data_IF_745332092975
#
_entry.id   IF_745332092975
#
_cell.length_a   1.000
_cell.length_b   1.000
_cell.length_c   1.000
_cell.angle_alpha   90.00
_cell.angle_beta   90.00
_cell.angle_gamma   90.00
#
_symmetry.space_group_name_H-M   'P 1'
#
loop_
_entity.id
_entity.type
_entity.pdbx_description
1 polymer ?
#
# COMPACT_ATOMS: atom_id res chain seq x y z
N UNK A 1 14.39 19.02 -7.58
CA UNK A 1 12.79 18.56 -6.52
C UNK A 1 13.12 17.34 -5.37
N UNK A 2 12.33 17.74 -4.69
CA UNK A 2 11.89 16.71 -3.74
C UNK A 2 10.55 15.87 -3.60
N UNK A 3 10.39 14.49 -3.55
CA UNK A 3 9.56 13.71 -3.70
C UNK A 3 9.84 12.63 -2.71
N UNK A 4 8.76 12.49 -1.98
CA UNK A 4 8.39 11.50 -1.06
C UNK A 4 7.37 10.48 -1.99
N UNK A 5 7.91 8.89 -1.68
CA UNK A 5 7.47 8.39 -2.93
C UNK A 5 7.13 6.99 -1.72
N UNK A 6 6.10 6.31 -1.86
CA UNK A 6 5.88 5.13 -1.62
C UNK A 6 5.12 4.30 -2.31
N UNK A 7 4.65 2.70 -1.95
CA UNK A 7 3.48 2.13 -2.31
C UNK A 7 2.72 0.92 -1.71
N UNK A 8 1.51 0.07 -2.25
CA UNK A 8 1.63 -1.20 -1.28
C UNK A 8 1.35 -0.59 0.00
N UNK A 9 0.67 -0.18 0.14
CA UNK A 9 0.39 0.11 1.68
C UNK A 9 -0.86 -0.70 1.99
N UNK A 10 -1.83 -1.11 1.33
CA UNK A 10 -3.26 -2.24 1.67
C UNK A 10 -3.78 -1.67 2.23
N UNK A 11 -4.40 -0.17 2.43
CA UNK A 11 -5.29 -0.24 3.96
C UNK A 11 -6.42 -1.50 3.99
N UNK A 12 -7.09 -1.38 5.22
CA UNK A 12 -7.99 -2.74 5.05
C UNK A 12 -7.52 -4.20 4.28
N UNK A 13 -6.51 -4.09 4.31
CA UNK A 13 -5.85 -5.93 4.56
C UNK A 13 -6.15 -6.35 5.64
N UNK A 14 -6.48 -7.95 5.53
CA UNK A 14 -7.33 -8.73 6.21
C UNK A 14 -5.86 -9.24 7.12
N UNK A 15 -5.34 -9.27 8.08
CA UNK A 15 -4.66 -10.33 8.60
C UNK A 15 -5.05 -11.36 9.95
N UNK A 16 -4.36 -12.22 9.95
CA UNK A 16 -4.53 -13.97 10.73
C UNK A 16 -4.29 -13.30 12.21
N UNK A 17 -3.37 -12.37 12.31
CA UNK A 17 -3.35 -12.02 14.05
C UNK A 17 -3.15 -10.38 13.92
N UNK A 18 -3.27 -10.22 15.32
CA UNK A 18 -3.81 -8.75 15.92
C UNK A 18 -4.58 -7.58 14.38
N UNK A 19 -5.51 -8.76 13.80
CA UNK A 19 -6.08 -7.71 12.57
C UNK A 19 -6.17 -6.57 12.99
N UNK A 20 -7.52 -6.13 13.70
CA UNK A 20 -7.76 -4.67 14.25
C UNK A 20 -6.57 -3.53 14.70
N UNK A 21 -5.29 -3.81 14.68
CA UNK A 21 -4.08 -3.34 15.83
C UNK A 21 -3.51 -2.95 14.07
N UNK A 22 -3.57 -4.17 13.79
CA UNK A 22 -2.58 -4.03 12.57
C UNK A 22 -3.47 -3.35 11.13
N UNK A 23 -4.51 -3.29 10.98
CA UNK A 23 -5.04 -2.30 10.07
C UNK A 23 -4.95 -0.58 10.42
N UNK A 24 -5.19 -0.51 12.10
CA UNK A 24 -4.66 0.92 12.57
C UNK A 24 -3.55 1.09 12.41
N UNK A 25 -2.57 0.65 12.43
CA UNK A 25 -1.11 0.25 12.00
C UNK A 25 -1.00 0.87 10.76
N UNK A 26 -1.72 0.60 9.77
CA UNK A 26 -1.39 0.59 8.09
C UNK A 26 -1.99 2.50 8.47
N UNK A 27 -2.71 2.64 8.80
CA UNK A 27 -3.11 4.11 8.35
C UNK A 27 -2.53 5.06 9.57
N UNK A 28 -1.94 4.72 10.59
CA UNK A 28 -1.13 5.24 11.44
C UNK A 28 0.24 5.36 10.88
N UNK A 29 0.95 4.29 9.82
CA UNK A 29 1.81 4.32 9.03
C UNK A 29 1.68 5.45 7.87
N UNK A 30 0.55 5.71 6.98
CA UNK A 30 -0.07 6.65 6.07
C UNK A 30 0.26 8.11 6.96
N UNK A 31 -0.53 8.12 8.18
CA UNK A 31 -0.27 9.55 8.65
C UNK A 31 1.51 9.60 9.14
N UNK A 32 2.00 8.77 9.80
CA UNK A 32 3.63 9.50 9.39
C UNK A 32 4.35 9.57 7.62
N UNK A 33 3.79 8.86 6.95
CA UNK A 33 4.13 9.41 5.21
C UNK A 33 4.10 10.50 5.22
N UNK A 34 3.04 11.10 5.55
CA UNK A 34 2.17 12.64 5.43
C UNK A 34 2.92 13.49 6.57
N UNK A 35 2.81 13.10 7.85
CA UNK A 35 3.63 13.65 8.15
C UNK A 35 5.03 14.01 7.87
N UNK A 36 5.69 12.95 7.54
CA UNK A 36 7.23 12.78 6.88
C UNK A 36 7.08 13.96 5.37
N UNK A 37 6.43 13.92 4.95
CA UNK A 37 6.19 14.76 3.68
C UNK A 37 6.09 16.46 3.80
N UNK A 38 5.31 16.60 4.72
CA UNK A 38 5.49 17.98 5.36
C UNK A 38 6.86 18.49 6.38
N UNK A 39 6.92 17.80 7.12
CA UNK A 39 8.67 17.76 7.79
C UNK A 39 9.55 18.11 6.71
N UNK A 40 9.94 17.22 5.81
CA UNK A 40 10.98 17.27 4.91
C UNK A 40 10.48 18.21 3.82
N UNK A 41 9.04 19.00 3.91
CA UNK A 41 8.91 20.15 2.65
C UNK A 41 9.31 19.36 1.32
N UNK A 42 8.30 18.06 0.76
CA UNK A 42 8.35 17.74 -0.70
C UNK A 42 7.81 18.79 -1.32
N UNK A 43 8.15 18.37 -2.46
CA UNK A 43 7.25 19.44 -3.71
C UNK A 43 6.22 18.57 -4.14
N UNK A 44 6.02 17.03 -4.15
CA UNK A 44 5.20 16.19 -3.92
C UNK A 44 5.33 14.78 -3.35
N UNK A 45 4.07 14.19 -2.84
CA UNK A 45 4.12 12.70 -2.15
C UNK A 45 2.99 12.62 -3.55
N UNK A 46 3.98 10.99 -4.13
CA UNK A 46 3.44 10.24 -5.07
C UNK A 46 3.08 8.57 -4.51
N UNK A 47 1.85 7.95 -4.92
CA UNK A 47 1.82 7.01 -4.42
C UNK A 47 1.33 6.33 -5.36
N UNK A 48 2.43 5.03 -5.86
CA UNK A 48 2.18 4.10 -6.96
C UNK A 48 1.24 2.73 -6.90
N UNK A 49 0.40 3.49 -6.42
CA UNK A 49 -1.29 2.31 -6.75
C UNK A 49 -0.93 0.82 -5.36
N UNK A 50 -1.80 0.66 -4.92
CA UNK A 50 -2.14 -0.90 -4.14
C UNK A 50 -2.26 0.14 -2.76
N UNK A 51 -2.90 1.37 -2.43
CA UNK A 51 -3.26 2.04 -1.24
C UNK A 51 -4.44 1.63 -0.51
N UNK A 52 -5.10 0.78 -1.00
CA UNK A 52 -6.25 -0.09 -0.14
C UNK A 52 -6.74 -1.30 -0.93
N UNK A 53 -7.46 -1.84 -0.42
CA UNK A 53 -7.55 -3.46 -0.68
C UNK A 53 -9.80 -3.12 -1.58
N UNK A 54 -9.58 -3.09 -2.92
CA UNK A 54 -10.99 -2.70 -3.19
C UNK A 54 -12.12 -3.21 -2.97
N UNK A 55 -11.72 -4.67 -2.95
CA UNK A 55 -12.83 -5.47 -1.89
C UNK A 55 -13.54 -5.15 -0.65
N UNK A 56 -12.69 -4.46 0.07
CA UNK A 56 -12.46 -4.07 1.51
C UNK A 56 -12.57 -3.06 1.67
N UNK A 57 -12.67 -1.93 1.25
CA UNK A 57 -12.83 -0.21 1.36
C UNK A 57 -14.04 -0.20 2.53
N UNK A 58 -14.15 0.58 3.15
CA UNK A 58 -14.94 1.02 4.28
C UNK A 58 -15.45 2.81 3.94
N UNK A 59 -16.64 3.25 3.98
CA UNK A 59 -16.36 4.92 4.17
C UNK A 59 -15.76 5.09 5.06
N UNK A 60 -15.00 4.90 5.89
CA UNK A 60 -14.70 5.27 7.08
C UNK A 60 -13.50 5.49 6.66
N UNK A 61 -12.65 4.23 5.29
CA UNK A 61 -11.53 4.57 4.97
C UNK A 61 -11.62 5.75 3.82
N UNK A 62 -12.41 6.27 2.93
CA UNK A 62 -13.03 6.96 2.23
C UNK A 62 -12.31 8.50 2.98
N UNK A 63 -13.59 8.59 4.00
CA UNK A 63 -13.34 9.82 5.28
C UNK A 63 -11.55 9.73 5.51
N UNK A 64 -10.72 8.98 5.57
CA UNK A 64 -9.71 8.84 6.48
C UNK A 64 -8.68 9.29 5.41
N UNK A 65 -8.57 8.99 3.94
CA UNK A 65 -7.77 9.33 3.22
C UNK A 65 -7.80 10.52 2.53
N UNK A 66 -9.40 11.08 2.59
CA UNK A 66 -9.63 12.71 2.10
C UNK A 66 -9.00 13.44 3.46
N UNK A 67 -9.39 13.10 4.63
CA UNK A 67 -8.36 13.76 5.32
C UNK A 67 -7.06 13.83 5.79
N UNK A 68 -6.46 12.31 5.04
CA UNK A 68 -4.91 12.27 5.27
C UNK A 68 -4.11 13.38 4.01
N UNK A 69 -4.90 13.25 3.24
CA UNK A 69 -4.14 14.06 1.69
C UNK A 69 -4.74 15.56 1.73
N UNK A 70 -5.84 16.18 2.83
CA UNK A 70 -6.04 17.66 2.68
C UNK A 70 -5.13 18.03 3.34
N UNK A 71 -3.45 18.42 2.76
CA UNK A 71 -2.29 19.09 3.10
C UNK A 71 -1.75 19.94 1.85
N UNK A 72 -1.13 20.89 2.58
CA UNK A 72 -0.24 21.96 1.55
C UNK A 72 0.59 21.29 0.22
N UNK A 73 1.18 20.14 0.49
CA UNK A 73 1.84 19.46 -0.63
C UNK A 73 0.64 18.45 -1.87
N UNK A 74 1.37 18.86 -3.00
CA UNK A 74 0.56 17.76 -4.41
C UNK A 74 0.79 16.73 -4.21
N UNK A 75 -0.28 15.86 -3.80
CA UNK A 75 -0.52 14.53 -4.40
C UNK A 75 -0.77 13.86 -5.09
N UNK A 76 -0.13 13.00 -5.76
CA UNK A 76 -0.81 11.82 -6.94
C UNK A 76 -0.32 10.95 -7.08
N UNK A 77 -1.88 10.18 -7.21
CA UNK A 77 -2.53 8.98 -6.79
C UNK A 77 -2.45 7.71 -7.99
N UNK A 78 -1.38 6.89 -8.62
CA UNK A 78 -1.70 6.26 -9.31
C UNK A 78 -2.37 4.35 -9.05
N UNK A 79 -3.00 4.69 -9.25
CA UNK A 79 -3.98 3.19 -8.58
C UNK A 79 -3.54 2.13 -9.30
N UNK A 80 -3.33 0.87 -8.49
CA UNK A 80 -2.76 -0.61 -8.77
C UNK A 80 -4.08 -1.38 -9.05
N UNK A 81 -3.63 -2.79 -9.11
CA UNK A 81 -4.39 -4.09 -9.48
C UNK A 81 -5.12 -4.29 -8.17
N UNK A 82 -4.75 -4.08 -7.33
CA UNK A 82 -5.77 -4.50 -5.82
C UNK A 82 -6.64 -3.21 -5.40
N UNK A 83 -6.41 -1.75 -6.39
CA UNK A 83 -6.79 -0.75 -5.92
C UNK A 83 -7.49 0.24 -7.06
N UNK A 84 -6.91 -0.82 -8.47
CA UNK A 84 -7.66 -0.34 -9.75
C UNK A 84 -9.02 0.70 -9.35
N UNK A 85 -8.82 2.14 -10.86
CA UNK A 85 -9.83 3.07 -10.80
C UNK A 85 -10.05 2.65 -11.92
N UNK A 86 -11.91 2.22 -11.25
CA UNK A 86 -12.99 2.01 -11.87
C UNK A 86 -14.34 2.23 -11.35
N UNK A 87 -15.95 2.21 -12.03
CA UNK A 87 -16.77 3.24 -11.44
C UNK A 87 -16.93 2.68 -9.87
N UNK A 88 -16.88 1.74 -9.41
CA UNK A 88 -17.10 1.36 -7.65
C UNK A 88 -15.81 1.81 -6.74
N UNK A 89 -14.85 2.27 -7.71
CA UNK A 89 -13.45 2.31 -6.56
C UNK A 89 -13.49 3.35 -5.72
N UNK A 90 -12.84 3.63 -4.60
CA UNK A 90 -12.41 4.81 -3.52
C UNK A 90 -12.06 5.73 -4.47
N UNK A 91 -11.47 6.11 -5.34
CA UNK A 91 -10.37 7.14 -5.90
C UNK A 91 -12.16 7.91 -6.33
N UNK A 92 -13.27 6.83 -7.12
CA UNK A 92 -14.53 7.76 -7.61
C UNK A 92 -15.35 8.32 -6.46
N UNK A 93 -15.41 7.70 -5.31
CA UNK A 93 -16.39 7.91 -4.14
C UNK A 93 -15.86 9.35 -3.40
N UNK A 94 -14.67 9.37 -3.51
CA UNK A 94 -13.81 10.13 -2.65
C UNK A 94 -13.75 11.74 -3.38
N UNK A 95 -14.42 12.69 -2.75
CA UNK A 95 -14.67 13.60 -2.72
C UNK A 95 -13.24 14.72 -2.76
N UNK A 96 -12.31 14.49 -3.11
CA UNK A 96 -10.80 14.88 -3.55
C UNK A 96 -10.39 16.16 -3.07
N UNK A 97 -9.62 16.61 -2.01
CA UNK A 97 -9.22 17.82 -2.18
C UNK A 97 -8.50 18.41 -3.45
N UNK A 98 -8.55 19.43 -3.60
CA UNK A 98 -7.77 20.23 -5.17
C UNK A 98 -6.10 19.65 -5.20
N UNK A 99 -5.54 19.40 -3.92
CA UNK A 99 -3.86 18.92 -4.24
C UNK A 99 -4.26 17.77 -4.56
N UNK A 100 -5.16 16.77 -4.50
CA UNK A 100 -4.93 15.85 -4.82
C UNK A 100 -5.28 15.47 -6.27
N UNK A 101 -4.13 14.82 -7.16
CA UNK A 101 -4.46 13.96 -8.79
C UNK A 101 -4.59 12.85 -8.61
N UNK A 102 -5.60 11.99 -9.01
CA UNK A 102 -6.03 10.59 -9.03
C UNK A 102 -5.75 10.94 -10.81
N UNK A 103 -4.66 9.84 -11.32
CA UNK A 103 -4.72 9.04 -12.67
C UNK A 103 -5.83 8.15 -12.65
N UNK A 104 -6.44 8.27 -14.10
CA UNK A 104 -8.24 7.77 -14.21
C UNK A 104 -7.55 7.07 -15.17
N UNK A 105 -6.40 6.63 -16.35
CA UNK A 105 -6.35 6.28 -17.57
C UNK A 105 -5.32 4.91 -17.39
N UNK A 106 -5.30 3.92 -18.04
CA UNK A 106 -4.12 2.95 -18.56
C UNK A 106 -2.75 3.72 -19.46
N UNK A 107 -3.19 4.97 -20.17
CA UNK A 107 -2.60 5.00 -20.98
C UNK A 107 -1.90 6.40 -20.28
N UNK A 108 -0.33 6.71 -19.60
CA UNK A 108 0.42 7.46 -19.04
C UNK A 108 0.03 9.05 -19.65
N UNK A 109 -0.87 9.24 -18.40
CA UNK A 109 -0.93 11.30 -18.59
C UNK A 109 0.18 12.24 -17.86
N UNK A 110 0.16 13.27 -18.81
CA UNK A 110 1.58 14.08 -18.35
C UNK A 110 0.89 15.29 -17.56
N UNK A 111 0.85 15.22 -16.58
CA UNK A 111 1.48 16.71 -15.12
C UNK A 111 2.49 17.09 -15.11
N UNK A 112 2.81 18.66 -15.36
CA UNK A 112 3.87 19.21 -15.06
C UNK A 112 3.94 19.24 -13.30
N UNK A 113 5.02 19.59 -12.88
CA UNK A 113 5.14 19.16 -11.74
C UNK A 113 6.16 20.42 -11.60
N UNK A 114 6.46 20.72 -11.94
CA UNK A 114 7.22 22.73 -12.35
C UNK A 114 8.02 22.68 -13.48
N UNK A 115 8.06 23.83 -14.24
CA UNK A 115 8.61 24.07 -15.25
C UNK A 115 9.69 23.03 -15.69
N UNK A 116 9.52 22.85 -16.91
CA UNK A 116 10.49 21.71 -17.49
C UNK A 116 10.57 20.20 -16.23
N UNK A 117 9.95 20.08 -15.67
CA UNK A 117 9.41 18.33 -15.08
C UNK A 117 8.08 17.72 -14.99
N UNK A 118 8.29 16.97 -15.58
CA UNK A 118 6.61 16.35 -16.34
C UNK A 118 6.37 14.87 -15.51
N UNK A 119 5.35 14.65 -14.84
CA UNK A 119 5.30 13.36 -14.17
C UNK A 119 4.52 12.89 -15.25
N UNK A 120 4.55 11.26 -15.88
CA UNK A 120 3.60 10.68 -16.64
C UNK A 120 2.97 9.71 -15.68
N UNK A 121 1.87 9.94 -15.60
CA UNK A 121 1.07 9.06 -14.57
C UNK A 121 -0.10 8.44 -15.43
N UNK A 122 0.03 6.76 -14.74
CA UNK A 122 -1.31 5.94 -15.48
C UNK A 122 -1.63 4.69 -13.94
N UNK A 123 -2.93 4.68 -14.75
CA UNK A 123 -3.66 4.12 -14.11
C UNK A 123 -3.91 2.69 -14.38
N UNK A 124 -4.31 1.33 -13.33
CA UNK A 124 -4.80 -0.36 -13.85
C UNK A 124 -6.30 0.53 -13.41
N UNK A 125 -7.36 0.17 -14.16
CA UNK A 125 -8.45 0.10 -14.83
C UNK A 125 -9.20 -0.90 -14.35
N UNK A 126 -8.84 -2.12 -14.79
CA UNK A 126 -9.21 -3.25 -14.27
C UNK A 126 -8.34 -4.35 -13.45
N UNK A 127 -8.81 -5.03 -12.39
CA UNK A 127 -7.68 -5.35 -11.43
C UNK A 127 -6.73 -6.30 -11.78
N UNK A 128 -6.48 -7.27 -13.33
CA UNK A 128 -5.74 -7.45 -14.40
C UNK A 128 -5.53 -7.88 -15.58
N UNK A 129 -4.98 -7.32 -16.77
CA UNK A 129 -4.88 -7.91 -17.87
C UNK A 129 -5.06 -6.59 -19.21
N UNK A 130 -4.55 -5.51 -18.25
CA UNK A 130 -4.39 -4.44 -19.35
C UNK A 130 -3.37 -4.29 -20.15
N UNK A 131 -2.84 -3.70 -20.81
CA UNK A 131 -1.35 -3.38 -21.94
C UNK A 131 -0.52 -2.57 -20.91
N UNK A 132 0.71 -2.86 -20.81
CA UNK A 132 1.98 -2.44 -20.16
C UNK A 132 2.16 -1.12 -20.14
N UNK A 133 2.02 -0.61 -18.95
CA UNK A 133 2.15 1.35 -18.87
C UNK A 133 3.39 1.44 -19.82
N UNK A 134 4.06 1.08 -20.31
CA UNK A 134 5.10 1.54 -21.55
C UNK A 134 5.20 1.03 -23.02
N UNK A 135 4.24 -0.07 -23.08
CA UNK A 135 3.90 -0.45 -24.56
C UNK A 135 3.91 0.73 -25.28
N UNK A 136 3.86 1.01 -26.40
CA UNK A 136 3.52 1.78 -27.37
C UNK A 136 4.05 3.53 -26.96
N UNK A 137 4.49 3.38 -25.67
CA UNK A 137 4.91 4.40 -24.59
C UNK A 137 5.86 5.41 -25.45
N UNK A 138 6.39 6.73 -25.17
CA UNK A 138 7.59 7.41 -25.72
C UNK A 138 7.00 8.62 -25.12
N UNK A 139 8.35 9.46 -24.81
CA UNK A 139 8.70 10.74 -24.08
C UNK A 139 8.19 11.72 -25.58
N UNK A 140 7.48 12.76 -25.62
CA UNK A 140 7.59 13.31 -26.73
C UNK A 140 7.85 15.06 -26.76
N UNK A 141 8.30 14.99 -25.27
CA UNK A 141 8.51 16.29 -24.99
C UNK A 141 10.20 16.50 -24.58
N UNK A 142 10.87 17.64 -24.00
CA UNK A 142 12.12 17.72 -23.79
C UNK A 142 11.98 18.26 -21.72
N UNK A 143 12.90 18.53 -21.17
CA UNK A 143 13.25 18.14 -19.90
C UNK A 143 13.51 17.09 -19.39
N UNK A 144 12.85 17.03 -17.84
CA UNK A 144 13.12 15.81 -16.84
C UNK A 144 11.67 15.32 -17.12
N UNK A 145 11.36 13.78 -17.31
CA UNK A 145 10.50 12.76 -18.00
C UNK A 145 10.13 12.16 -16.48
N UNK A 146 9.49 12.34 -15.52
CA UNK A 146 9.49 10.97 -14.82
C UNK A 146 8.23 10.44 -15.13
N UNK A 147 7.84 8.85 -14.51
CA UNK A 147 6.75 7.72 -14.69
C UNK A 147 6.24 8.27 -13.06
N UNK A 148 4.79 7.30 -12.94
CA UNK A 148 4.30 6.96 -11.85
C UNK A 148 3.58 6.04 -12.00
N UNK A 149 3.28 4.86 -12.26
CA UNK A 149 2.73 3.68 -12.43
C UNK A 149 2.70 2.24 -11.70
N UNK A 150 1.97 1.46 -11.53
CA UNK A 150 1.93 0.24 -10.22
C UNK A 150 1.90 -1.13 -11.52
N UNK A 151 3.02 -1.74 -11.65
CA UNK A 151 3.66 -2.40 -12.55
C UNK A 151 4.91 -3.41 -12.13
N UNK A 152 5.50 -4.21 -13.35
CA UNK A 152 6.70 -4.70 -12.97
C UNK A 152 7.88 -4.20 -13.12
N UNK A 153 9.12 -3.98 -13.00
CA UNK A 153 10.11 -3.51 -12.62
C UNK A 153 10.21 -3.32 -14.63
N UNK A 154 11.02 -2.21 -15.77
CA UNK A 154 10.60 -2.44 -16.53
C UNK A 154 12.02 -2.59 -16.76
N UNK A 155 12.66 -3.48 -18.06
CA UNK A 155 13.50 -3.26 -18.68
C UNK A 155 14.06 -2.03 -19.87
N UNK A 156 12.90 -1.60 -20.25
CA UNK A 156 12.89 -0.53 -21.31
C UNK A 156 13.00 0.75 -20.97
N UNK A 157 13.17 0.90 -19.75
CA UNK A 157 12.83 2.59 -19.13
C UNK A 157 13.20 3.49 -20.06
N UNK A 158 14.78 3.17 -20.41
CA UNK A 158 15.77 4.13 -21.34
C UNK A 158 15.46 4.06 -22.71
N UNK A 159 14.59 3.65 -23.46
CA UNK A 159 13.90 3.30 -24.59
C UNK A 159 12.59 4.18 -24.70
N UNK A 160 11.99 4.41 -23.76
CA UNK A 160 10.70 4.86 -23.83
C UNK A 160 10.98 6.69 -23.83
N UNK A 161 12.51 7.01 -23.70
CA UNK A 161 12.96 8.33 -22.70
C UNK A 161 12.34 8.87 -21.69
N UNK A 162 11.97 8.22 -20.44
CA UNK A 162 11.73 8.66 -19.32
C UNK A 162 13.28 8.66 -18.71
N UNK A 163 13.68 9.42 -18.05
CA UNK A 163 14.79 10.06 -17.00
C UNK A 163 14.42 8.43 -15.87
N UNK A 164 12.85 9.02 -15.42
CA UNK A 164 12.88 8.06 -13.91
C UNK A 164 11.51 7.42 -13.58
N UNK A 165 11.44 6.20 -12.96
CA UNK A 165 9.94 5.38 -12.58
C UNK A 165 10.33 5.17 -11.35
N UNK A 166 8.87 6.20 -10.94
CA UNK A 166 8.85 5.58 -9.45
C UNK A 166 7.25 4.67 -9.94
N UNK A 167 7.55 3.45 -9.00
CA UNK A 167 7.01 2.48 -9.06
C UNK A 167 6.20 1.26 -7.85
N UNK A 168 5.72 0.80 -7.86
CA UNK A 168 4.64 0.06 -6.55
C UNK A 168 4.48 -1.03 -7.26
N UNK A 169 4.22 -2.37 -7.01
CA UNK A 169 3.56 -3.66 -6.83
C UNK A 169 4.36 -4.78 -6.35
N UNK A 170 5.91 -3.90 -6.29
CA UNK A 170 7.00 -5.17 -5.82
C UNK A 170 6.87 -5.26 -4.20
N UNK A 171 6.61 -5.75 -3.41
CA UNK A 171 6.47 -5.36 -1.65
C UNK A 171 7.98 -5.47 -0.99
N UNK A 172 8.94 -6.47 -1.83
CA UNK A 172 10.30 -6.28 -1.84
C UNK A 172 10.92 -4.58 -2.54
N UNK A 173 11.74 -3.75 -1.35
CA UNK A 173 12.40 -3.01 -2.18
C UNK A 173 13.21 -3.08 -3.19
N UNK A 174 13.50 -2.64 -4.06
CA UNK A 174 13.85 -2.40 -5.36
C UNK A 174 14.30 -1.21 -6.04
N UNK A 175 16.04 -1.12 -6.08
CA UNK A 175 16.16 0.48 -6.35
C UNK A 175 17.35 -0.02 -7.72
N UNK A 176 16.99 0.70 -9.25
CA UNK A 176 18.23 1.08 -9.99
C UNK A 176 18.14 2.73 -10.31
N UNK A 177 19.47 2.63 -11.29
CA UNK A 177 19.63 3.68 -11.95
C UNK A 177 18.26 4.53 -12.40
N UNK A 178 17.78 3.97 -12.84
CA UNK A 178 16.07 4.59 -13.80
C UNK A 178 15.11 4.31 -13.11
N UNK A 179 14.47 3.59 -12.26
CA UNK A 179 13.56 3.08 -10.92
C UNK A 179 13.63 3.10 -9.68
N UNK A 180 12.55 3.17 -8.82
CA UNK A 180 12.42 3.00 -7.65
C UNK A 180 11.36 2.34 -7.30
N UNK A 181 11.43 1.61 -6.78
CA UNK A 181 10.24 0.43 -6.26
C UNK A 181 10.59 0.54 -4.45
N UNK A 182 9.51 1.30 -4.03
CA UNK A 182 10.12 1.61 -2.29
C UNK A 182 9.62 -0.01 -1.82
N UNK A 183 8.58 -0.62 -1.98
CA UNK A 183 8.04 -1.76 -1.60
C UNK A 183 7.32 -1.31 -0.55
N UNK A 184 6.47 -2.87 0.30
CA UNK A 184 4.95 -1.73 1.15
C UNK A 184 5.75 -1.56 2.60
N UNK A 185 5.29 0.02 3.18
CA UNK A 185 5.76 1.03 4.26
C UNK A 185 5.34 -0.23 5.30
N UNK A 186 4.51 -1.11 5.78
CA UNK A 186 4.69 -1.84 6.58
C UNK A 186 4.24 -3.09 5.90
N UNK A 187 5.21 -4.12 6.64
CA UNK A 187 4.71 -5.43 6.44
C UNK A 187 3.13 -5.85 6.61
N UNK A 188 2.74 -6.69 5.70
CA UNK A 188 1.74 -7.24 5.46
C UNK A 188 2.05 -8.69 6.07
N UNK A 189 2.83 -9.53 5.43
CA UNK A 189 3.65 -11.12 6.58
C UNK A 189 4.55 -10.84 7.12
N UNK A 190 5.07 -11.80 7.83
CA UNK A 190 6.39 -11.75 8.74
C UNK A 190 7.21 -12.23 8.06
N UNK A 191 7.26 -12.55 6.45
CA UNK A 191 8.24 -12.37 5.54
C UNK A 191 9.04 -11.46 4.70
N UNK A 192 8.28 -10.31 5.17
CA UNK A 192 8.26 -9.01 4.72
C UNK A 192 9.58 -8.42 5.87
N UNK A 193 10.49 -8.46 5.33
CA UNK A 193 11.68 -8.12 6.32
C UNK A 193 12.60 -7.54 5.33
N UNK A 194 13.66 -7.00 6.35
CA UNK A 194 14.91 -6.11 5.29
C UNK A 194 14.24 -4.46 5.80
N UNK A 195 14.87 -2.93 5.37
CA UNK A 195 14.79 -1.70 5.01
C UNK A 195 13.84 -1.27 4.04
N UNK A 196 12.64 -1.24 4.66
CA UNK A 196 11.64 -0.80 3.73
C UNK A 196 10.71 0.45 4.58
N UNK A 197 9.94 1.15 3.61
CA UNK A 197 9.68 2.16 4.02
C UNK A 197 9.05 3.20 3.10
N UNK A 198 8.60 4.50 2.95
CA UNK A 198 8.65 5.50 1.95
C UNK A 198 9.91 6.25 1.86
N UNK A 199 10.49 6.60 0.74
CA UNK A 199 11.03 6.73 -0.19
C UNK A 199 11.89 8.23 -0.56
N UNK A 200 12.27 9.22 0.24
CA UNK A 200 13.05 10.35 -0.09
C UNK A 200 13.62 10.59 -1.20
N UNK A 201 13.23 10.73 -2.28
CA UNK A 201 13.66 11.46 -3.50
C UNK A 201 14.13 12.23 -4.28
N UNK A 202 15.48 12.68 -4.45
CA UNK A 202 15.59 14.26 -5.03
C UNK A 202 15.99 14.13 -6.32
N UNK A 203 15.42 14.84 -7.10
CA UNK A 203 15.15 14.58 -8.53
C UNK A 203 16.83 15.68 -9.07
N UNK A 204 17.04 15.52 -9.65
CA UNK A 204 17.92 16.63 -10.12
C UNK A 204 17.86 16.82 -11.34
N UNK A 205 18.65 18.39 -11.94
CA UNK A 205 18.00 18.93 -13.70
C UNK A 205 18.25 17.73 -14.55
N UNK A 206 19.26 17.19 -14.15
CA UNK A 206 19.94 16.06 -15.72
C UNK A 206 18.93 14.32 -15.82
N UNK A 207 17.57 14.61 -14.51
CA UNK A 207 16.71 13.69 -14.44
C UNK A 207 17.30 12.64 -13.49
N UNK A 208 18.18 12.02 -13.05
CA UNK A 208 18.69 11.14 -12.16
C UNK A 208 18.58 11.72 -10.60
N UNK A 209 18.29 10.60 -10.01
CA UNK A 209 17.34 10.21 -8.48
C UNK A 209 18.73 10.35 -7.72
N UNK A 210 18.93 10.60 -6.41
CA UNK A 210 19.10 10.03 -5.66
C UNK A 210 18.40 10.25 -4.10
N UNK A 211 18.29 9.64 -3.58
CA UNK A 211 17.32 8.55 -2.79
C UNK A 211 17.52 8.33 -1.11
N UNK A 212 16.48 8.08 -0.15
CA UNK A 212 16.85 8.16 1.39
C UNK A 212 15.39 7.58 1.65
N UNK A 213 15.94 5.67 2.27
CA UNK A 213 14.72 5.62 3.02
C UNK A 213 14.01 5.56 3.92
N UNK A 214 12.96 5.97 4.77
CA UNK A 214 12.54 6.25 5.46
C UNK A 214 11.67 5.14 6.21
N UNK A 215 12.33 4.08 7.53
CA UNK A 215 11.46 3.73 8.04
C UNK A 215 10.12 4.29 8.84
N UNK A 216 8.81 3.96 8.19
CA UNK A 216 7.73 4.34 8.68
C UNK A 216 6.68 3.20 9.34
N UNK A 217 7.00 2.42 9.51
CA UNK A 217 6.54 1.07 10.04
C UNK A 217 5.59 0.85 11.39
N UNK A 218 5.03 1.35 11.33
CA UNK A 218 4.03 1.23 12.78
C UNK A 218 3.17 -0.16 12.94
N UNK A 219 3.53 -1.14 12.55
CA UNK A 219 3.57 -2.25 12.87
C UNK A 219 4.68 -3.06 13.42
N UNK A 220 5.62 -3.07 12.55
CA UNK A 220 7.16 -3.06 13.30
C UNK A 220 7.29 -2.17 14.31
N UNK A 221 7.36 -1.19 14.73
CA UNK A 221 7.71 -0.20 15.89
C UNK A 221 6.92 -0.46 17.05
N UNK A 222 5.16 -1.54 16.82
CA UNK A 222 5.33 -1.50 17.81
C UNK A 222 4.94 -2.93 17.85
N UNK A 223 5.69 -4.04 17.06
CA UNK A 223 6.22 -5.05 17.49
C UNK A 223 4.55 -6.23 16.99
N UNK A 224 3.91 -5.83 16.55
CA UNK A 224 3.01 -6.52 15.73
C UNK A 224 2.73 -7.79 14.40
N UNK A 225 4.22 -7.39 13.70
CA UNK A 225 4.25 -8.33 12.91
C UNK A 225 5.10 -9.77 13.49
N UNK A 226 4.69 -10.33 13.89
CA UNK A 226 4.65 -11.81 14.34
C UNK A 226 5.47 -13.14 13.62
N UNK A 227 6.65 -13.08 13.91
CA UNK A 227 6.90 -14.69 12.97
C UNK A 227 6.56 -15.63 13.00
N UNK A 228 5.83 -15.92 11.59
CA UNK A 228 5.16 -17.30 11.36
C UNK A 228 5.80 -18.23 12.34
N UNK A 229 5.86 -18.43 13.44
CA UNK A 229 6.62 -19.65 14.44
C UNK A 229 5.73 -21.08 13.72
N UNK A 230 6.44 -21.73 12.89
CA UNK A 230 6.34 -22.90 12.99
C UNK A 230 5.26 -23.84 13.89
N UNK A 231 3.91 -23.81 13.59
CA UNK A 231 2.67 -24.20 14.12
C UNK A 231 3.22 -25.25 15.04
N UNK A 232 3.76 -25.36 16.65
CA UNK A 232 3.42 -26.14 17.68
C UNK A 232 1.85 -25.78 17.88
N UNK A 233 0.88 -26.71 17.75
CA UNK A 233 -0.17 -26.52 17.65
C UNK A 233 -1.60 -26.35 19.05
N UNK A 234 0.10 -25.53 19.89
CA UNK A 234 -0.64 -25.10 21.48
C UNK A 234 -0.81 -24.01 21.94
N UNK A 235 -0.51 -22.64 21.27
CA UNK A 235 -0.63 -21.21 21.20
C UNK A 235 -1.51 -20.90 20.39
N UNK A 236 -2.58 -20.96 19.87
CA UNK A 236 -3.68 -19.84 19.77
C UNK A 236 -4.07 -19.20 20.96
N UNK A 237 -3.97 -17.90 20.93
CA UNK A 237 -4.39 -16.98 21.87
C UNK A 237 -6.07 -16.99 21.29
N UNK A 238 -7.10 -17.74 21.96
CA UNK A 238 -8.46 -17.34 21.65
C UNK A 238 -9.15 -16.36 22.65
N UNK A 239 -8.86 -15.44 23.06
CA UNK A 239 -8.83 -14.69 24.23
C UNK A 239 -10.21 -13.76 23.47
N UNK A 240 -9.69 -13.38 22.29
CA UNK A 240 -10.26 -12.10 21.34
C UNK A 240 -11.69 -12.23 20.48
N UNK A 241 -11.74 -13.86 20.88
CA UNK A 241 -13.23 -14.22 20.31
C UNK A 241 -14.58 -14.46 20.91
N UNK A 242 -14.09 -14.51 22.28
CA UNK A 242 -15.02 -14.48 23.56
C UNK A 242 -15.70 -13.16 23.19
N UNK A 243 -15.55 -11.58 23.14
CA UNK A 243 -16.14 -10.46 23.43
C UNK A 243 -16.93 -10.48 21.82
N UNK A 244 -16.83 -11.35 20.88
CA UNK A 244 -17.63 -11.46 19.98
C UNK A 244 -19.34 -11.60 20.11
N UNK A 245 -20.02 -11.58 19.30
CA UNK A 245 -21.33 -11.55 19.17
C UNK A 245 -21.92 -11.54 18.44
N UNK A 246 -21.40 -12.56 17.92
CA UNK A 246 -21.03 -13.85 16.45
C UNK A 246 -21.61 -15.20 16.94
N UNK A 247 -21.83 -16.19 16.13
CA UNK A 247 -21.77 -17.82 16.04
C UNK A 247 -20.46 -18.13 16.63
N UNK A 248 -19.53 -17.28 15.75
CA UNK A 248 -17.70 -17.74 16.11
C UNK A 248 -17.68 -17.64 17.75
N UNK A 249 -18.21 -16.39 18.02
CA UNK A 249 -17.46 -15.97 19.17
C UNK A 249 -18.80 -17.01 20.57
N UNK A 250 -19.47 -17.31 20.19
CA UNK A 250 -20.13 -18.04 21.30
C UNK A 250 -20.06 -19.67 20.91
N UNK A 251 -19.28 -20.38 20.07
CA UNK A 251 -18.83 -21.20 19.76
C UNK A 251 -17.19 -21.64 20.49
N UNK A 252 -16.90 -20.10 20.42
CA UNK A 252 -15.44 -19.99 21.22
C UNK A 252 -15.79 -20.28 22.85
N UNK A 253 -16.78 -19.57 23.22
CA UNK A 253 -17.18 -19.64 24.96
C UNK A 253 -18.14 -20.60 25.03
N UNK A 254 -18.36 -21.43 24.67
CA UNK A 254 -18.76 -22.98 24.69
C UNK A 254 -17.38 -23.78 24.63
N UNK A 255 -16.91 -23.52 24.14
CA UNK A 255 -15.78 -24.35 24.28
C UNK A 255 -15.02 -24.34 25.43
N UNK A 256 -14.62 -23.05 25.43
CA UNK A 256 -13.66 -23.02 26.91
C UNK A 256 -14.70 -23.28 28.31
N UNK A 257 -16.03 -23.11 28.08
CA UNK A 257 -16.51 -23.43 29.40
C UNK A 257 -16.66 -24.94 29.47
N UNK A 258 -15.96 -25.50 28.72
CA UNK A 258 -16.35 -27.37 28.04
C UNK A 258 -15.25 -28.12 29.53
N UNK A 259 -15.42 -28.98 30.32
CA UNK A 259 -14.34 -29.67 30.70
C UNK A 259 -13.35 -31.17 29.39
N UNK A 260 -13.13 -30.21 28.30
CA UNK A 260 -12.31 -30.66 27.54
C UNK A 260 -10.31 -30.63 28.32
N UNK A 261 -10.18 -31.81 28.23
CA UNK A 261 -8.50 -31.60 28.58
C UNK A 261 -7.84 -30.35 26.95
N UNK A 262 -7.11 -29.90 28.06
CA UNK A 262 -6.71 -28.34 26.90
C UNK A 262 -5.78 -28.84 25.45
N UNK A 263 -5.01 -29.91 25.55
CA UNK A 263 -4.92 -30.16 24.08
C UNK A 263 -6.19 -30.71 23.17
N UNK A 264 -7.36 -31.13 23.61
CA UNK A 264 -8.50 -31.67 22.82
C UNK A 264 -9.17 -30.00 22.56
N UNK A 265 -8.96 -29.22 23.52
CA UNK A 265 -10.11 -27.84 24.11
C UNK A 265 -9.54 -26.92 22.63
N UNK A 266 -8.13 -27.28 22.55
CA UNK A 266 -7.37 -26.31 21.40
C UNK A 266 -7.72 -26.60 19.64
N UNK A 267 -7.38 -27.98 19.51
CA UNK A 267 -8.07 -28.75 18.86
C UNK A 267 -9.52 -28.94 18.22
N UNK A 268 -10.40 -28.43 19.13
CA UNK A 268 -12.00 -28.46 18.48
C UNK A 268 -12.03 -26.90 18.88
N UNK A 269 -11.09 -25.94 18.99
CA UNK A 269 -11.28 -24.60 18.96
C UNK A 269 -10.63 -23.72 17.77
N UNK A 270 -9.29 -24.78 17.35
CA UNK A 270 -8.91 -24.69 15.76
C UNK A 270 -9.72 -25.09 14.83
N UNK A 271 -10.13 -26.42 14.66
CA UNK A 271 -11.19 -27.03 13.90
C UNK A 271 -12.47 -26.42 13.50
N UNK A 272 -13.07 -26.19 14.39
CA UNK A 272 -13.95 -25.13 14.93
C UNK A 272 -14.57 -24.18 13.94
N UNK A 273 -13.35 -23.10 14.58
CA UNK A 273 -13.09 -21.76 13.64
C UNK A 273 -12.96 -21.79 12.39
N UNK A 274 -12.11 -23.14 12.23
CA UNK A 274 -12.10 -22.66 10.40
C UNK A 274 -13.08 -23.27 9.66
N UNK A 275 -13.78 -24.54 10.04
CA UNK A 275 -15.33 -24.57 9.68
C UNK A 275 -16.10 -23.66 9.65
N UNK A 276 -16.34 -22.79 10.56
CA UNK A 276 -17.34 -21.35 10.73
C UNK A 276 -16.69 -20.42 9.53
N UNK A 277 -15.35 -20.01 9.16
CA UNK A 277 -14.24 -19.15 8.33
C UNK A 277 -15.23 -19.44 6.47
N UNK A 278 -15.52 -20.91 6.40
CA UNK A 278 -15.95 -21.33 4.90
C UNK A 278 -17.37 -20.67 4.72
N UNK A 279 -17.67 -19.84 5.35
CA UNK A 279 -19.21 -19.55 5.34
C UNK A 279 -19.89 -17.88 5.01
#
# INVERSE_FOLDING_TARGET
MKILHFADLHLDTRFDRAGPARRKAQRDTLALIVELACAQQVDALLCAGDLYEHDRFSPDTAAFLRSAFDIDVPVYLAPGDDDWYGPQSLYQQVDWSPNVHVFTEEALEPVELTDGVTLWGGAHCEPSGGKGFLEEFTVNRGGVNLALFHGPSPADVEITGLDHAFLGHEHTPAHAARYTYPGNPDPLTSGETGERGAVLCTVNPDGTVSRQTHDVSVSRSRGLVVPDVIASPSAVDHGWFVEERTVRGQFVRDVLASSLEPATRDRVLAMGLAALEER
#
